data_IF_711437553027
#
_entry.id   IF_711437553027
#
_cell.length_a   1.000
_cell.length_b   1.000
_cell.length_c   1.000
_cell.angle_alpha   90.00
_cell.angle_beta   90.00
_cell.angle_gamma   90.00
#
_symmetry.space_group_name_H-M   'P 1'
#
loop_
_entity.id
_entity.type
_entity.pdbx_description
1 polymer ?
#
# COMPACT_ATOMS: atom_id res chain seq x y z
N UNK A 1 12.95 6.32 -16.80
CA UNK A 1 12.10 7.94 -16.71
C UNK A 1 10.80 7.80 -17.00
N UNK A 2 10.54 6.97 -18.26
CA UNK A 2 8.46 6.77 -18.13
C UNK A 2 7.67 6.06 -17.22
N UNK A 3 8.90 4.75 -16.79
CA UNK A 3 8.13 3.92 -15.50
C UNK A 3 8.04 4.74 -14.33
N UNK A 4 9.27 5.32 -14.08
CA UNK A 4 9.19 6.22 -12.79
C UNK A 4 8.34 7.42 -12.81
N UNK A 5 7.98 8.34 -13.91
CA UNK A 5 7.01 9.00 -13.81
C UNK A 5 6.00 8.32 -13.56
N UNK A 6 5.49 7.02 -14.41
CA UNK A 6 4.29 6.41 -13.92
C UNK A 6 3.69 6.07 -12.62
N UNK A 7 5.14 5.45 -11.64
CA UNK A 7 4.96 5.19 -10.84
C UNK A 7 4.37 6.43 -9.63
N UNK A 8 5.47 7.39 -9.83
CA UNK A 8 5.08 8.93 -9.39
C UNK A 8 3.53 9.41 -9.20
N UNK A 9 2.84 9.01 -10.71
CA UNK A 9 1.76 9.53 -10.92
C UNK A 9 0.30 8.65 -10.19
N UNK A 10 0.83 7.37 -10.07
CA UNK A 10 0.08 6.39 -9.05
C UNK A 10 0.55 6.16 -7.25
N UNK A 11 1.46 6.85 -7.15
CA UNK A 11 1.73 7.61 -5.82
C UNK A 11 1.05 8.73 -5.22
N UNK A 12 1.04 9.48 -6.71
CA UNK A 12 0.30 11.21 -6.01
C UNK A 12 -1.46 10.76 -5.98
N UNK A 13 -1.71 9.93 -6.72
CA UNK A 13 -3.02 9.51 -6.93
C UNK A 13 -3.61 8.63 -5.56
N UNK A 14 -3.02 7.15 -5.31
CA UNK A 14 -3.62 6.67 -4.60
C UNK A 14 -2.98 6.91 -2.97
N UNK A 15 -1.61 6.86 -2.98
CA UNK A 15 -1.21 7.41 -1.65
C UNK A 15 -1.33 8.68 -1.33
N UNK A 16 -1.24 9.45 -1.63
CA UNK A 16 -1.49 11.03 -1.31
C UNK A 16 -2.38 11.72 -1.86
N UNK A 17 -2.90 12.01 -2.67
CA UNK A 17 -4.46 12.35 -2.69
C UNK A 17 -5.56 11.37 -1.83
N UNK A 18 -5.70 10.22 -2.31
CA UNK A 18 -6.50 9.44 -1.71
C UNK A 18 -6.99 9.14 -0.12
N UNK A 19 -5.24 9.09 0.70
CA UNK A 19 -4.62 8.88 1.92
C UNK A 19 -4.36 7.63 2.06
N UNK A 20 -4.42 6.51 0.67
CA UNK A 20 -4.12 4.94 1.05
C UNK A 20 -2.98 4.81 2.16
N UNK A 21 -1.69 5.60 2.01
CA UNK A 21 -0.99 5.03 3.29
C UNK A 21 -0.89 6.33 4.07
N UNK A 22 -1.25 6.67 5.44
CA UNK A 22 -1.53 7.61 6.24
C UNK A 22 0.38 8.19 6.39
N UNK A 23 1.16 7.48 5.86
CA UNK A 23 2.45 7.34 6.03
C UNK A 23 3.52 7.73 4.98
N UNK A 24 2.08 8.39 3.69
CA UNK A 24 3.09 8.77 2.12
C UNK A 24 2.18 10.44 2.19
N UNK A 25 2.81 11.35 2.16
CA UNK A 25 2.03 12.86 1.94
C UNK A 25 2.61 13.25 0.99
N UNK A 26 3.76 13.06 -0.14
CA UNK A 26 4.10 13.85 -1.36
C UNK A 26 5.08 12.23 -1.82
N UNK A 27 5.01 12.68 -3.55
CA UNK A 27 6.14 11.38 -4.52
C UNK A 27 7.18 11.74 -4.23
N UNK A 28 7.90 12.39 -3.22
CA UNK A 28 9.02 12.48 -3.06
C UNK A 28 10.01 11.82 -2.09
N UNK A 29 9.23 11.57 -0.55
CA UNK A 29 9.01 11.42 0.89
C UNK A 29 8.27 10.72 1.30
N UNK A 30 8.45 9.34 2.14
CA UNK A 30 7.81 8.63 2.90
C UNK A 30 8.02 8.96 4.68
N UNK A 31 7.23 8.27 5.19
CA UNK A 31 7.51 8.54 7.19
C UNK A 31 6.97 9.41 7.58
N UNK A 32 6.33 10.38 6.96
CA UNK A 32 6.38 11.54 7.57
C UNK A 32 4.97 11.49 8.48
N UNK A 33 4.14 10.45 8.64
CA UNK A 33 3.39 10.19 9.55
C UNK A 33 3.97 9.95 11.09
N UNK A 34 5.24 9.47 10.86
CA UNK A 34 5.93 8.70 12.45
C UNK A 34 6.91 9.79 12.82
N UNK A 35 6.76 11.66 12.51
CA UNK A 35 8.03 12.44 13.03
C UNK A 35 8.71 12.34 14.65
N UNK A 36 6.70 12.87 15.23
CA UNK A 36 6.52 12.73 16.46
C UNK A 36 6.69 11.40 17.50
N UNK A 37 7.33 10.69 16.26
CA UNK A 37 7.75 9.17 17.48
C UNK A 37 9.03 9.17 17.36
N UNK A 38 9.98 10.99 16.76
CA UNK A 38 11.61 10.55 16.44
C UNK A 38 11.59 9.68 15.51
N UNK A 39 10.68 8.88 14.28
CA UNK A 39 11.20 8.14 13.26
C UNK A 39 11.37 9.63 12.34
N UNK A 40 12.64 9.59 11.83
CA UNK A 40 12.67 10.38 10.47
C UNK A 40 11.95 10.13 9.24
N UNK A 41 11.25 11.02 8.31
CA UNK A 41 11.00 10.43 7.10
C UNK A 41 12.40 10.82 5.95
N UNK A 42 11.81 9.82 5.27
CA UNK A 42 13.38 10.12 4.15
C UNK A 42 12.61 10.04 2.90
N UNK A 43 13.58 9.92 1.65
CA UNK A 43 12.94 10.07 0.26
C UNK A 43 12.28 8.54 -0.35
N UNK A 44 11.33 8.52 -0.97
CA UNK A 44 10.71 7.63 -1.85
C UNK A 44 12.23 7.39 -3.01
N UNK A 45 12.88 6.04 -3.15
CA UNK A 45 13.70 5.95 -4.54
C UNK A 45 12.74 5.22 -5.02
N UNK A 46 12.77 5.33 -6.69
CA UNK A 46 11.69 4.39 -7.66
C UNK A 46 12.91 4.53 -8.49
N UNK A 47 13.03 2.63 -8.56
CA UNK A 47 13.58 1.91 -9.16
C UNK A 47 13.08 1.28 -10.40
N UNK A 48 13.44 1.06 -11.58
CA UNK A 48 13.33 0.08 -12.51
C UNK A 48 14.34 -1.42 -13.32
N UNK A 49 13.72 -2.12 -12.92
CA UNK A 49 14.53 -3.44 -13.34
C UNK A 49 14.03 -3.64 -14.69
N UNK A 50 15.72 -4.07 -15.65
CA UNK A 50 15.17 -4.36 -16.69
C UNK A 50 15.25 -6.29 -16.77
N UNK A 51 14.83 -7.19 -15.85
CA UNK A 51 15.09 -8.43 -15.54
C UNK A 51 13.72 -8.50 -16.21
N UNK A 52 14.16 -9.69 -17.28
CA UNK A 52 13.21 -10.75 -18.16
C UNK A 52 12.83 -11.96 -17.08
N UNK A 53 11.76 -12.45 -17.49
CA UNK A 53 10.98 -13.68 -17.35
C UNK A 53 11.96 -14.62 -17.07
N UNK A 54 13.17 -14.76 -17.87
CA UNK A 54 14.24 -15.83 -17.91
C UNK A 54 15.21 -15.44 -17.25
N UNK A 55 15.35 -14.46 -16.47
CA UNK A 55 16.55 -13.75 -15.70
C UNK A 55 16.06 -13.29 -14.11
N UNK A 56 14.88 -14.02 -13.43
CA UNK A 56 14.92 -13.18 -12.22
C UNK A 56 15.66 -13.34 -11.09
N UNK A 57 16.74 -13.58 -11.54
CA UNK A 57 18.03 -13.73 -10.79
C UNK A 57 18.33 -11.97 -10.77
N UNK A 58 18.50 -11.70 -11.81
CA UNK A 58 18.81 -10.04 -12.43
C UNK A 58 17.83 -9.22 -11.60
N UNK A 59 16.46 -9.53 -11.17
CA UNK A 59 15.39 -8.79 -10.89
C UNK A 59 16.05 -8.86 -9.38
N UNK A 60 16.55 -10.22 -8.40
CA UNK A 60 17.26 -10.22 -7.41
C UNK A 60 17.74 -9.42 -6.83
N UNK A 61 18.97 -9.00 -8.08
CA UNK A 61 20.65 -8.41 -7.82
C UNK A 61 20.03 -7.16 -8.04
N UNK A 62 19.00 -6.45 -8.85
CA UNK A 62 18.87 -4.88 -8.86
C UNK A 62 17.83 -5.06 -7.20
N UNK A 63 16.94 -5.72 -7.04
CA UNK A 63 16.52 -5.50 -5.28
C UNK A 63 17.28 -5.35 -4.76
N UNK A 64 18.21 -6.41 -4.52
CA UNK A 64 19.56 -6.29 -3.44
C UNK A 64 20.75 -5.06 -3.76
N UNK A 65 20.74 -4.58 -4.53
CA UNK A 65 21.38 -3.08 -4.84
C UNK A 65 21.07 -2.03 -4.52
N UNK A 66 19.25 -1.96 -4.57
CA UNK A 66 18.38 -1.30 -3.88
C UNK A 66 18.21 -1.25 -2.52
N UNK A 67 18.54 -2.61 -2.03
CA UNK A 67 18.36 -2.25 -0.91
C UNK A 67 19.36 -1.92 -0.17
N UNK A 68 20.85 -2.25 -0.36
CA UNK A 68 22.34 -1.84 0.02
C UNK A 68 21.95 -0.20 -0.12
N UNK A 69 21.92 0.39 -1.30
CA UNK A 69 21.83 1.95 -1.33
C UNK A 69 20.95 2.26 -0.53
N UNK A 70 19.64 2.34 -0.02
CA UNK A 70 18.83 2.54 1.04
C UNK A 70 19.77 2.38 2.49
N UNK A 71 20.56 1.12 2.72
CA UNK A 71 21.04 1.11 3.90
C UNK A 71 22.21 1.97 3.70
N UNK A 72 23.01 1.99 2.94
CA UNK A 72 23.78 2.72 2.82
C UNK A 72 23.18 4.39 3.14
N UNK A 73 22.30 4.76 2.68
CA UNK A 73 21.88 6.21 3.10
C UNK A 73 21.38 6.51 3.64
N UNK A 74 21.18 5.51 4.45
CA UNK A 74 20.75 5.82 5.94
C UNK A 74 19.25 6.47 6.10
N UNK A 75 18.78 6.47 7.18
CA UNK A 75 17.78 6.49 8.13
C UNK A 75 17.60 8.56 7.58
N UNK A 76 18.47 8.76 8.38
CA UNK A 76 18.66 10.43 8.57
C UNK A 76 19.83 10.91 7.47
N UNK A 77 19.79 12.26 6.80
CA UNK A 77 21.10 12.20 5.83
C UNK A 77 21.27 13.95 5.19
N UNK A 78 22.59 14.45 5.35
CA UNK A 78 22.07 16.09 4.87
C UNK A 78 21.79 16.05 3.49
N UNK A 79 21.96 15.14 2.62
CA UNK A 79 21.09 15.04 1.19
C UNK A 79 19.11 14.23 1.03
N UNK A 80 19.02 13.66 2.17
CA UNK A 80 18.14 13.39 2.62
C UNK A 80 18.17 11.83 2.51
N UNK A 81 18.20 11.27 3.79
CA UNK A 81 18.12 9.58 3.36
C UNK A 81 16.70 8.98 3.47
N UNK A 82 17.01 7.31 2.94
CA UNK A 82 15.88 6.71 1.87
C UNK A 82 15.32 5.62 2.84
N UNK A 83 13.80 5.73 3.14
CA UNK A 83 12.77 5.96 3.96
C UNK A 83 12.09 4.38 3.12
N UNK A 84 12.15 4.36 1.77
CA UNK A 84 11.28 3.60 0.81
C UNK A 84 11.65 3.12 -0.27
N UNK A 85 11.69 2.49 -0.95
CA UNK A 85 12.22 1.30 -2.20
C UNK A 85 10.93 1.40 -3.15
N UNK A 86 10.36 2.15 -4.47
CA UNK A 86 9.70 1.41 -5.13
C UNK A 86 9.89 1.23 -6.43
N UNK A 87 10.53 -0.69 -6.43
CA UNK A 87 11.21 -1.24 -7.60
C UNK A 87 10.15 -1.58 -8.77
N UNK A 88 10.29 -1.07 -9.42
CA UNK A 88 8.66 -1.53 -10.96
C UNK A 88 9.91 -2.30 -11.80
N UNK A 89 8.98 -3.83 -12.16
CA UNK A 89 9.81 -4.58 -13.10
C UNK A 89 8.42 -4.58 -14.43
N UNK A 90 8.17 -4.21 -15.28
CA UNK A 90 7.03 -4.25 -15.93
C UNK A 90 7.21 -5.58 -16.87
N UNK A 91 8.20 -6.08 -17.17
CA UNK A 91 8.43 -7.61 -17.56
C UNK A 91 7.68 -8.25 -16.66
N UNK A 92 7.10 -8.64 -15.22
CA UNK A 92 6.23 -9.32 -15.03
C UNK A 92 4.81 -9.44 -15.07
N UNK A 93 4.09 -7.30 -15.09
CA UNK A 93 2.90 -7.31 -15.20
C UNK A 93 1.69 -7.76 -15.64
N UNK A 94 2.16 -9.24 -16.15
CA UNK A 94 0.71 -10.21 -16.79
C UNK A 94 0.90 -11.64 -16.49
N UNK A 95 2.43 -11.61 -15.23
CA UNK A 95 2.75 -13.21 -14.89
C UNK A 95 2.46 -12.76 -13.26
N UNK A 96 1.45 -12.96 -12.92
CA UNK A 96 0.91 -12.69 -10.87
C UNK A 96 1.66 -14.18 -10.93
N UNK A 97 1.37 -15.17 -11.66
CA UNK A 97 1.45 -16.63 -10.76
C UNK A 97 3.33 -16.90 -10.53
N UNK A 98 3.85 -16.18 -11.64
CA UNK A 98 5.37 -15.83 -11.15
C UNK A 98 6.15 -15.08 -10.01
N UNK A 99 5.48 -13.92 -9.84
CA UNK A 99 5.11 -12.68 -9.01
C UNK A 99 4.96 -13.17 -8.04
N UNK A 100 3.51 -13.28 -7.16
CA UNK A 100 3.21 -13.82 -6.19
C UNK A 100 3.49 -15.50 -5.21
N UNK A 101 4.39 -16.49 -6.36
CA UNK A 101 4.80 -17.76 -6.08
C UNK A 101 6.72 -17.18 -5.62
N UNK A 102 7.04 -17.71 -6.82
CA UNK A 102 8.41 -17.77 -6.85
C UNK A 102 9.36 -16.30 -6.65
N UNK A 103 8.85 -15.41 -7.09
CA UNK A 103 9.47 -14.22 -6.55
C UNK A 103 8.76 -13.23 -5.38
N UNK A 104 8.25 -13.63 -4.94
CA UNK A 104 7.80 -13.99 -2.85
C UNK A 104 8.77 -14.76 -2.52
N UNK A 105 8.56 -15.60 -2.88
CA UNK A 105 9.33 -17.08 -2.39
C UNK A 105 11.39 -16.70 -2.05
N UNK A 106 11.94 -16.05 -3.14
CA UNK A 106 13.00 -15.51 -3.44
C UNK A 106 13.26 -14.28 -2.57
N UNK A 107 12.10 -13.97 -2.64
CA UNK A 107 12.70 -12.42 -2.19
C UNK A 107 13.06 -12.67 -0.25
N UNK A 108 11.23 -13.52 0.35
CA UNK A 108 11.60 -13.92 1.78
C UNK A 108 12.62 -14.57 2.08
N UNK A 109 13.28 -15.94 1.01
CA UNK A 109 14.31 -16.77 1.51
C UNK A 109 15.43 -15.73 1.67
N UNK A 110 15.51 -15.27 0.58
CA UNK A 110 16.88 -13.69 0.49
C UNK A 110 17.35 -13.17 1.73
N UNK A 111 15.95 -12.72 2.11
CA UNK A 111 15.93 -11.67 3.18
C UNK A 111 16.55 -12.39 4.41
N UNK A 112 15.06 -13.65 4.62
CA UNK A 112 15.90 -14.47 6.06
C UNK A 112 17.55 -14.66 6.01
N UNK A 113 17.92 -15.03 4.67
CA UNK A 113 19.56 -15.43 4.70
C UNK A 113 20.54 -14.58 4.75
N UNK A 114 20.47 -13.34 4.39
CA UNK A 114 20.97 -12.17 5.06
C UNK A 114 20.95 -11.40 6.26
N UNK A 115 19.67 -12.21 7.00
CA UNK A 115 19.45 -11.22 8.07
C UNK A 115 18.67 -10.35 7.77
N UNK A 116 18.34 -9.62 7.02
CA UNK A 116 18.10 -8.36 6.64
C UNK A 116 16.36 -7.93 7.66
N UNK A 117 15.77 -9.01 7.95
CA UNK A 117 14.43 -8.52 8.54
C UNK A 117 14.45 -7.85 9.60
N UNK A 118 15.47 -7.21 9.94
CA UNK A 118 16.09 -6.16 11.56
C UNK A 118 16.11 -4.93 10.14
N UNK A 119 16.23 -4.86 9.20
CA UNK A 119 16.52 -3.67 8.65
C UNK A 119 15.84 -3.15 7.63
N UNK A 120 15.51 -4.08 7.05
CA UNK A 120 14.22 -4.18 5.88
C UNK A 120 12.61 -5.09 5.95
N UNK A 121 11.26 -4.62 5.77
CA UNK A 121 10.67 -5.43 5.49
C UNK A 121 10.17 -4.80 3.94
N UNK A 122 9.82 -6.31 3.32
CA UNK A 122 9.18 -6.16 2.00
C UNK A 122 7.59 -6.72 1.82
N UNK A 123 7.10 -5.72 0.88
CA UNK A 123 5.79 -5.60 0.39
C UNK A 123 5.93 -5.82 -1.06
N UNK A 124 5.27 -6.74 -1.45
CA UNK A 124 5.18 -6.72 -3.13
C UNK A 124 3.31 -6.49 -3.38
N UNK A 125 3.48 -5.74 -4.99
CA UNK A 125 2.13 -5.40 -4.93
C UNK A 125 2.45 -5.81 -7.09
N UNK A 126 0.69 -5.56 -7.59
CA UNK A 126 0.98 -6.22 -8.89
C UNK A 126 0.13 -5.99 -9.57
N UNK A 127 -0.26 -5.16 -11.21
CA UNK A 127 -1.27 -4.95 -11.66
C UNK A 127 -2.44 -5.91 -11.44
N UNK A 128 -2.16 -6.90 -11.34
CA UNK A 128 -3.65 -8.13 -11.54
C UNK A 128 -3.65 -8.57 -9.66
N UNK A 129 -3.25 -8.15 -8.81
CA UNK A 129 -2.90 -8.64 -7.35
C UNK A 129 -4.55 -9.12 -7.42
N UNK A 130 -4.63 -10.23 -6.38
CA UNK A 130 -5.92 -10.43 -5.85
C UNK A 130 -5.62 -10.78 -4.29
N UNK A 131 -6.63 -10.35 -3.67
CA UNK A 131 -6.68 -10.73 -1.77
C UNK A 131 -6.95 -12.27 -1.78
N UNK A 132 -5.93 -12.38 -1.12
CA UNK A 132 -6.21 -13.98 -0.64
C UNK A 132 -7.18 -14.38 -0.14
N UNK A 133 -7.88 -15.63 -0.46
CA UNK A 133 -9.07 -15.89 -0.26
C UNK A 133 -9.32 -16.49 1.32
N UNK A 134 -8.06 -16.83 1.77
CA UNK A 134 -8.04 -17.30 3.09
C UNK A 134 -7.52 -18.89 2.98
N UNK A 135 -7.40 -19.58 1.97
CA UNK A 135 -6.95 -20.89 2.00
C UNK A 135 -6.11 -21.64 2.08
N UNK A 136 -5.02 -19.96 1.85
CA UNK A 136 -3.55 -20.95 1.75
C UNK A 136 -3.16 -19.70 2.70
N UNK A 137 -2.04 -19.70 3.39
CA UNK A 137 -1.24 -18.72 4.16
C UNK A 137 -0.45 -17.78 2.53
N UNK A 138 -1.22 -16.28 3.33
CA UNK A 138 -0.35 -15.92 1.85
C UNK A 138 0.92 -15.61 1.73
N UNK A 139 1.49 -15.64 3.15
CA UNK A 139 2.93 -15.59 3.16
C UNK A 139 3.30 -14.32 3.19
N UNK A 140 4.72 -13.99 3.07
CA UNK A 140 5.90 -12.76 3.54
C UNK A 140 5.06 -11.72 2.34
N UNK A 141 4.97 -10.45 2.45
CA UNK A 141 4.86 -9.32 2.00
C UNK A 141 3.15 -9.59 1.47
N UNK A 142 2.29 -10.03 1.81
CA UNK A 142 1.03 -10.37 1.07
C UNK A 142 -0.02 -9.44 1.98
N UNK A 143 -1.14 -9.36 1.25
CA UNK A 143 -2.42 -8.50 1.36
C UNK A 143 -2.98 -9.37 2.96
N UNK A 144 -3.99 -9.11 3.32
CA UNK A 144 -4.58 -10.05 4.86
C UNK A 144 -5.78 -10.96 3.71
N UNK A 145 -5.93 -11.82 4.33
CA UNK A 145 -7.13 -12.63 3.70
C UNK A 145 -8.69 -11.97 3.67
N UNK A 146 -9.72 -12.45 2.48
CA UNK A 146 -10.75 -12.10 2.25
C UNK A 146 -11.61 -12.11 3.63
N UNK A 147 -11.13 -13.18 4.35
CA UNK A 147 -12.29 -13.22 5.78
C UNK A 147 -11.82 -12.55 6.68
N UNK A 148 -10.59 -11.89 6.90
CA UNK A 148 -9.91 -11.13 7.95
C UNK A 148 -10.21 -9.87 7.97
N UNK A 149 -10.22 -9.31 6.21
CA UNK A 149 -11.07 -8.05 5.65
C UNK A 149 -11.77 -7.76 5.97
N UNK A 150 -12.81 -8.95 5.77
CA UNK A 150 -14.75 -8.63 6.18
C UNK A 150 -14.66 -8.36 7.33
N UNK A 151 -14.10 -9.10 8.50
CA UNK A 151 -14.44 -8.86 10.18
C UNK A 151 -14.25 -7.79 10.05
N UNK A 152 -13.07 -7.03 9.83
CA UNK A 152 -12.72 -5.66 10.03
C UNK A 152 -13.71 -4.65 9.59
N UNK A 153 -14.21 -4.93 8.20
CA UNK A 153 -15.35 -4.23 7.32
C UNK A 153 -16.29 -3.92 8.47
N UNK A 154 -16.99 -5.11 8.39
CA UNK A 154 -18.39 -5.59 9.47
C UNK A 154 -17.90 -5.20 11.10
N UNK A 155 -17.37 -4.83 11.39
CA UNK A 155 -17.20 -4.19 12.88
C UNK A 155 -17.66 -2.36 12.94
N UNK A 156 -18.87 -2.46 12.83
CA UNK A 156 -19.37 -0.56 13.01
C UNK A 156 -19.36 -0.39 14.15
N UNK A 157 -18.57 -1.29 15.57
CA UNK A 157 -18.84 -0.68 16.79
C UNK A 157 -17.43 -0.33 17.21
N UNK A 158 -16.36 -0.81 16.38
CA UNK A 158 -15.16 -0.24 16.17
C UNK A 158 -14.77 1.33 15.92
N UNK A 159 -14.63 2.20 16.89
CA UNK A 159 -14.70 3.66 16.63
C UNK A 159 -13.63 4.10 17.03
N UNK A 160 -12.84 3.43 16.65
CA UNK A 160 -11.45 3.47 16.45
C UNK A 160 -10.12 3.68 17.66
N UNK A 161 -9.27 4.37 17.72
CA UNK A 161 -7.90 4.92 18.00
C UNK A 161 -8.25 6.35 18.62
N UNK A 162 -7.62 6.79 19.15
CA UNK A 162 -7.52 8.61 19.16
C UNK A 162 -6.14 8.52 18.48
N UNK A 163 -5.20 10.07 18.48
CA UNK A 163 -4.12 10.45 18.24
C UNK A 163 -2.92 9.33 19.78
N UNK A 164 -3.52 9.36 20.84
CA UNK A 164 -3.30 9.08 22.06
C UNK A 164 -3.00 7.30 21.99
N UNK A 165 -3.80 6.80 21.07
CA UNK A 165 -4.52 5.61 20.93
C UNK A 165 -5.27 5.08 21.63
N UNK A 166 -6.48 5.77 22.24
CA UNK A 166 -7.28 5.53 23.43
C UNK A 166 -8.34 5.30 22.75
N UNK A 167 -9.36 3.96 22.88
CA UNK A 167 -10.46 3.68 22.15
C UNK A 167 -11.81 4.70 22.46
N UNK A 168 -11.90 4.78 21.20
CA UNK A 168 -12.74 6.38 21.57
C UNK A 168 -14.11 4.97 20.98
N UNK A 169 -15.13 5.11 21.73
CA UNK A 169 -15.94 4.37 21.88
C UNK A 169 -17.44 5.31 21.29
N UNK A 170 -18.01 4.95 19.88
CA UNK A 170 -19.15 5.85 20.04
C UNK A 170 -20.19 5.95 20.95
N UNK A 171 -20.42 6.92 21.43
CA UNK A 171 -21.05 6.97 22.17
C UNK A 171 -22.56 6.41 21.78
N UNK A 172 -23.52 5.61 22.43
CA UNK A 172 -24.54 5.29 22.19
C UNK A 172 -25.71 6.48 22.16
N UNK A 173 -25.46 7.30 21.10
CA UNK A 173 -27.00 8.20 21.44
C UNK A 173 -28.27 7.64 21.88
N UNK A 174 -28.89 7.72 23.18
CA UNK A 174 -29.86 7.28 23.57
C UNK A 174 -31.01 8.19 23.07
N UNK A 175 -31.43 8.41 21.88
CA UNK A 175 -32.55 9.29 21.63
C UNK A 175 -33.67 9.01 22.72
N UNK A 176 -33.63 10.10 23.61
CA UNK A 176 -34.50 10.58 24.05
C UNK A 176 -35.93 10.61 22.94
N UNK A 177 -36.75 9.82 22.84
CA UNK A 177 -38.34 10.03 22.28
C UNK A 177 -38.52 11.72 22.88
N UNK A 178 -38.20 12.80 22.60
CA UNK A 178 -39.29 13.99 22.58
C UNK A 178 -39.25 14.43 20.67
N UNK A 179 -40.83 14.15 20.24
CA UNK A 179 -41.27 14.67 19.20
C UNK A 179 -40.76 15.73 18.94
N UNK A 180 -40.23 15.75 17.73
CA UNK A 180 -39.70 17.09 16.93
C UNK A 180 -38.69 16.42 15.76
N UNK A 181 -39.89 16.31 14.70
CA UNK A 181 -39.01 16.16 13.15
C UNK A 181 -38.13 16.92 13.21
N UNK A 182 -36.94 16.27 13.26
CA UNK A 182 -35.80 16.97 12.67
C UNK A 182 -34.91 15.60 12.00
N UNK A 183 -35.37 16.24 10.43
CA UNK A 183 -34.54 15.63 9.25
C UNK A 183 -33.25 15.52 9.41
N UNK A 184 -32.77 14.21 10.49
CA UNK A 184 -31.33 13.57 10.43
C UNK A 184 -31.07 12.97 9.07
N UNK A 185 -30.18 13.44 7.70
CA UNK A 185 -29.82 12.72 6.66
C UNK A 185 -29.16 11.39 7.00
N UNK A 186 -29.64 10.53 7.24
CA UNK A 186 -29.38 9.08 7.33
C UNK A 186 -28.28 8.66 6.20
N UNK A 187 -27.31 8.81 6.24
CA UNK A 187 -26.15 8.07 5.33
C UNK A 187 -26.50 6.62 5.55
N UNK A 188 -27.34 6.17 4.95
CA UNK A 188 -27.08 4.75 4.89
C UNK A 188 -25.76 3.96 4.47
N UNK A 189 -25.08 3.87 5.35
CA UNK A 189 -23.94 2.88 5.72
C UNK A 189 -24.16 1.66 4.06
N UNK A 190 -24.15 1.69 3.11
CA UNK A 190 -24.18 0.71 2.48
C UNK A 190 -23.49 -0.35 2.63
N UNK A 191 -23.79 -1.66 3.19
CA UNK A 191 -23.01 -3.00 3.41
C UNK A 191 -22.21 -3.36 2.32
N UNK A 192 -21.03 -3.47 2.34
CA UNK A 192 -20.26 -4.13 1.36
C UNK A 192 -19.98 -5.48 1.01
N UNK A 193 -20.33 -5.95 -0.75
CA UNK A 193 -20.87 -7.48 -0.36
C UNK A 193 -19.42 -7.67 -0.33
N UNK A 194 -18.93 -9.09 -0.05
CA UNK A 194 -17.32 -10.44 -0.07
C UNK A 194 -16.83 -9.59 -1.33
N UNK A 195 -17.53 -9.83 -2.37
CA UNK A 195 -16.31 -9.24 -3.71
C UNK A 195 -15.81 -7.82 -3.78
N UNK A 196 -16.85 -6.97 -2.79
CA UNK A 196 -16.47 -5.04 -2.61
C UNK A 196 -15.52 -5.62 -1.71
N UNK A 197 -15.49 -6.21 -0.46
CA UNK A 197 -14.03 -6.70 0.39
C UNK A 197 -12.82 -7.00 -0.27
N UNK A 198 -12.91 -7.97 -1.42
CA UNK A 198 -11.75 -9.12 -1.98
C UNK A 198 -11.52 -7.78 -3.23
N UNK A 199 -12.41 -6.65 -4.02
CA UNK A 199 -11.87 -5.94 -4.86
C UNK A 199 -11.06 -4.68 -4.15
N UNK A 200 -11.41 -4.60 -2.74
CA UNK A 200 -10.91 -3.34 -2.19
C UNK A 200 -10.01 -3.25 -1.33
N UNK A 201 -9.50 -5.07 -1.16
CA UNK A 201 -7.88 -5.50 -0.70
C UNK A 201 -7.51 -5.47 -1.58
N UNK A 202 -7.76 -5.76 -2.68
CA UNK A 202 -6.44 -5.84 -4.20
C UNK A 202 -6.42 -4.37 -4.54
N UNK A 203 -6.82 -3.44 -4.79
CA UNK A 203 -6.80 -2.48 -4.98
C UNK A 203 -5.86 -1.24 -4.43
N UNK A 204 -5.91 -2.00 -3.07
CA UNK A 204 -4.35 -1.24 -2.05
C UNK A 204 -3.59 -1.62 -2.31
N UNK A 205 -3.49 -3.15 -3.65
CA UNK A 205 -2.22 -3.96 -3.76
C UNK A 205 -1.61 -3.64 -5.41
N UNK A 206 -2.54 -3.06 -6.04
CA UNK A 206 -2.51 -2.85 -7.36
C UNK A 206 -1.74 -1.37 -7.79
N UNK A 207 -0.83 -1.84 -8.19
CA UNK A 207 0.45 -0.74 -9.35
C UNK A 207 0.54 -0.59 -10.52
N UNK A 208 0.83 0.33 -11.18
CA UNK A 208 0.48 0.28 -12.19
C UNK A 208 1.83 -1.09 -13.45
N UNK A 209 3.35 -1.27 -12.45
CA UNK A 209 4.02 -2.24 -13.28
C UNK A 209 4.20 -3.52 -11.80
N UNK A 210 3.76 -4.61 -11.90
CA UNK A 210 4.64 -5.20 -11.12
C UNK A 210 6.03 -4.55 -10.29
N UNK A 211 5.70 -4.96 -8.63
CA UNK A 211 6.23 -3.34 -7.92
C UNK A 211 7.45 -4.44 -6.46
N UNK A 212 8.34 -4.40 -6.44
CA UNK A 212 8.75 -5.06 -5.28
C UNK A 212 8.99 -3.56 -4.22
N UNK A 213 7.76 -3.35 -2.96
CA UNK A 213 8.19 -2.43 -2.39
C UNK A 213 9.43 -2.62 -1.20
N UNK A 214 10.12 -1.44 -0.55
CA UNK A 214 11.12 -2.07 0.65
C UNK A 214 11.03 -0.97 1.24
N UNK A 215 10.35 -1.36 2.23
CA UNK A 215 10.76 -0.49 4.20
C UNK A 215 11.77 -0.79 4.68
N UNK A 216 11.86 0.45 5.24
CA UNK A 216 12.86 0.01 6.46
C UNK A 216 12.36 -0.41 8.22
N UNK A 217 12.68 -1.75 8.36
CA UNK A 217 12.46 -2.04 9.46
C UNK A 217 11.85 -1.29 10.91
N UNK A 218 12.54 -0.10 11.36
CA UNK A 218 12.71 0.70 12.30
C UNK A 218 10.76 1.76 11.86
N UNK A 219 10.56 2.00 10.63
CA UNK A 219 9.51 3.12 10.48
C UNK A 219 8.44 1.94 10.05
N UNK A 220 8.54 0.66 9.93
CA UNK A 220 7.67 -0.40 9.67
C UNK A 220 7.32 -0.65 11.21
N UNK A 221 8.01 -0.98 12.51
CA UNK A 221 8.14 -1.31 13.59
C UNK A 221 6.53 0.04 14.43
N UNK A 222 7.56 1.04 14.38
CA UNK A 222 6.83 2.34 14.47
C UNK A 222 5.29 2.58 13.79
N UNK A 223 5.36 2.16 12.40
CA UNK A 223 4.37 2.36 11.76
C UNK A 223 2.75 1.52 12.69
N UNK A 224 3.36 0.03 12.51
CA UNK A 224 2.60 -0.55 13.26
C UNK A 224 2.13 -0.38 14.63
N UNK A 225 3.08 0.15 15.40
CA UNK A 225 2.64 0.41 16.76
C UNK A 225 1.51 1.74 16.90
N UNK A 226 1.64 2.56 15.48
CA UNK A 226 0.74 3.87 15.73
C UNK A 226 -0.63 3.28 14.68
N UNK A 227 -0.68 1.92 13.85
CA UNK A 227 -1.75 1.56 12.70
C UNK A 227 -2.84 1.63 13.65
N UNK A 228 -3.60 1.78 13.36
CA UNK A 228 -5.20 1.18 13.58
C UNK A 228 -5.44 0.33 12.58
N UNK A 229 -5.12 -0.45 12.78
CA UNK A 229 -5.02 -2.17 11.53
C UNK A 229 -6.63 -1.99 11.27
N UNK A 230 -7.83 -2.29 11.93
CA UNK A 230 -8.94 -2.42 11.52
C UNK A 230 -10.20 -1.26 10.67
N UNK A 231 -9.32 -0.27 11.30
CA UNK A 231 -9.86 1.23 10.94
C UNK A 231 -9.21 1.56 9.54
N UNK A 232 -7.69 1.61 9.40
CA UNK A 232 -7.16 1.76 8.41
C UNK A 232 -8.00 0.77 6.76
N UNK A 233 -7.59 -0.59 7.18
CA UNK A 233 -8.63 -1.03 6.24
C UNK A 233 -9.71 -1.07 5.68
N UNK A 234 -10.89 -0.75 6.73
CA UNK A 234 -12.22 -0.66 6.88
C UNK A 234 -12.39 0.96 5.62
N UNK A 235 -11.98 2.11 6.28
CA UNK A 235 -11.64 3.22 5.61
C UNK A 235 -11.05 3.19 4.07
N UNK A 236 -9.95 2.73 3.84
CA UNK A 236 -9.67 2.60 2.47
C UNK A 236 -10.56 1.24 1.77
N UNK A 237 -11.19 0.26 2.27
CA UNK A 237 -11.64 -0.63 1.54
C UNK A 237 -13.33 0.25 0.80
N UNK A 238 -13.69 0.78 1.78
CA UNK A 238 -14.75 2.09 1.76
C UNK A 238 -14.18 2.74 0.61
N UNK A 239 -13.45 3.42 0.80
CA UNK A 239 -13.13 4.94 -0.15
C UNK A 239 -13.07 4.40 -1.60
N UNK A 240 -11.92 2.79 -1.67
CA UNK A 240 -12.04 2.36 -3.52
C UNK A 240 -13.43 1.70 -3.42
N UNK A 241 -14.15 1.57 -2.92
CA UNK A 241 -15.38 0.61 -3.72
C UNK A 241 -16.09 2.47 -3.62
N UNK A 242 -16.40 2.98 -3.33
CA UNK A 242 -16.86 4.64 -3.56
C UNK A 242 -16.61 5.37 -4.96
N UNK A 243 -15.28 5.16 -5.43
CA UNK A 243 -14.50 5.29 -6.80
C UNK A 243 -15.49 4.34 -7.47
N UNK A 244 -15.32 2.34 -7.36
CA UNK A 244 -15.88 1.94 -8.16
C UNK A 244 -14.73 1.14 -9.06
N UNK A 245 -14.57 0.24 -9.63
CA UNK A 245 -13.80 -0.79 -10.16
C UNK A 245 -13.83 0.04 -11.33
N UNK A 246 -14.39 0.23 -12.42
CA UNK A 246 -14.38 0.52 -13.49
C UNK A 246 -13.55 1.66 -13.61
N UNK A 247 -13.90 2.79 -12.88
CA UNK A 247 -12.47 4.15 -12.48
C UNK A 247 -11.32 4.17 -12.28
N UNK A 248 -11.08 2.97 -10.90
CA UNK A 248 -9.81 2.23 -10.35
C UNK A 248 -8.89 1.67 -11.48
N UNK A 249 -9.90 0.89 -12.87
CA UNK A 249 -8.96 0.31 -13.72
C UNK A 249 -8.66 0.72 -14.97
N UNK A 250 -9.66 1.93 -14.96
CA UNK A 250 -9.31 2.90 -16.69
C UNK A 250 -8.02 4.00 -16.05
N UNK A 251 -8.16 4.22 -14.49
CA UNK A 251 -6.47 4.98 -14.08
C UNK A 251 -5.62 4.37 -14.04
N UNK A 252 -5.25 2.91 -13.34
CA UNK A 252 -4.46 2.11 -13.40
C UNK A 252 -3.31 2.14 -14.99
N UNK A 253 -4.80 1.80 -15.80
CA UNK A 253 -4.02 1.43 -17.12
C UNK A 253 -3.51 2.83 -17.81
N UNK A 254 -3.97 4.11 -17.80
CA UNK A 254 -3.58 4.87 -18.05
C UNK A 254 -2.25 5.22 -17.09
N UNK A 255 -2.23 4.79 -16.06
CA UNK A 255 -0.82 5.07 -15.56
C UNK A 255 -0.05 3.44 -16.05
N UNK A 256 -0.82 2.86 -16.44
CA UNK A 256 0.58 1.30 -17.27
C UNK A 256 1.20 1.86 -18.69
N UNK A 257 0.17 2.61 -19.43
CA UNK A 257 0.69 2.88 -20.46
C UNK A 257 1.84 3.55 -20.54
N UNK A 258 2.80 3.03 -21.27
CA UNK A 258 4.46 3.03 -21.74
C UNK A 258 4.58 4.17 -22.74
N UNK A 259 3.27 4.57 -23.59
CA UNK A 259 3.66 5.38 -24.66
C UNK A 259 3.55 6.65 -24.01
N UNK A 260 3.96 7.73 -24.49
CA UNK A 260 4.32 9.47 -24.06
C UNK A 260 3.19 9.52 -24.93
N UNK A 261 2.26 10.21 -24.03
CA UNK A 261 1.79 11.23 -24.44
C UNK A 261 1.88 12.18 -25.00
N UNK A 262 2.00 12.54 -26.52
CA UNK A 262 2.76 13.96 -27.17
C UNK A 262 2.09 15.11 -27.01
N UNK A 263 0.96 15.00 -26.39
CA UNK A 263 -0.13 15.94 -25.78
C UNK A 263 -0.18 16.17 -24.75
N UNK A 264 0.11 15.67 -23.75
CA UNK A 264 0.66 16.24 -22.05
C UNK A 264 1.53 17.40 -22.01
N UNK A 265 0.83 18.42 -21.30
CA UNK A 265 1.99 19.98 -20.98
C UNK A 265 2.48 19.14 -19.65
N UNK A 266 4.04 19.03 -20.24
CA UNK A 266 5.08 18.77 -18.92
C UNK A 266 4.62 19.55 -17.95
N UNK A 267 4.22 19.29 -17.03
CA UNK A 267 4.50 20.15 -16.00
C UNK A 267 5.23 20.79 -15.40
#
# INVERSE_FOLDING_TARGET
>A
MIVEERQKAWVQRLLVNLGICPFTKSVTTSGQGLRDLGVPSGKIAYHTSDATLHQPYLLMADTWQAIDEMIQAGPDGEDGGVSSILLAAPAFDDELDMWAGPVFALLETGVLAAQASSQVGVVCFHPRYATPDGTTWPGFGHMHSVPRLEAWVADDQYAGKDEQGNIIRKKKIKLKKTGAELETGSTTTTSLSTEDVAAGGAWQRRTPHATINVLRADQLEMAESRRDTPLLYRRNIRKLMEIGNHKLLSDLEKERDMRRNRNEPTP
#
